data_IF_176229322967
#
_entry.id   IF_176229322967
#
_cell.length_a   1.000
_cell.length_b   1.000
_cell.length_c   1.000
_cell.angle_alpha   90.00
_cell.angle_beta   90.00
_cell.angle_gamma   90.00
#
_symmetry.space_group_name_H-M   'P 1'
#
loop_
_entity.id
_entity.type
_entity.pdbx_description
1 polymer ?
#
# COMPACT_ATOMS: atom_id res chain seq x y z
N UNK A 1 22.19 -32.55 40.63
CA UNK A 1 23.11 -31.68 39.40
C UNK A 1 22.35 -31.10 38.79
N UNK A 2 22.07 -29.81 38.33
CA UNK A 2 21.71 -28.72 37.45
C UNK A 2 20.05 -28.76 36.40
N UNK A 3 19.12 -28.22 37.53
CA UNK A 3 18.08 -27.78 36.38
C UNK A 3 18.47 -26.28 36.29
N UNK A 4 18.40 -25.46 35.31
CA UNK A 4 19.37 -24.34 34.67
C UNK A 4 17.94 -23.64 34.56
N UNK A 5 17.92 -22.28 35.24
CA UNK A 5 16.71 -20.85 35.13
C UNK A 5 16.45 -20.58 33.74
N UNK A 6 15.78 -20.17 33.14
CA UNK A 6 15.31 -18.73 32.90
C UNK A 6 14.03 -18.20 32.79
N UNK A 7 13.86 -17.92 33.99
CA UNK A 7 12.73 -16.82 34.27
C UNK A 7 12.38 -15.56 33.92
N UNK A 8 11.28 -15.57 33.42
CA UNK A 8 10.81 -14.15 32.83
C UNK A 8 10.37 -13.71 33.95
N UNK A 9 11.36 -12.57 34.90
CA UNK A 9 11.10 -11.89 36.11
C UNK A 9 9.85 -10.89 35.34
N UNK A 10 8.46 -11.32 35.99
CA UNK A 10 7.84 -9.89 36.37
C UNK A 10 8.28 -9.58 37.81
N UNK A 11 8.97 -8.24 37.87
CA UNK A 11 8.21 -7.60 38.84
C UNK A 11 7.17 -6.68 39.04
N UNK A 12 6.54 -6.95 39.82
CA UNK A 12 5.24 -6.18 40.57
C UNK A 12 5.50 -4.47 40.36
N UNK A 13 5.03 -3.80 40.08
CA UNK A 13 4.66 -2.66 40.76
C UNK A 13 3.39 -1.72 39.71
N UNK A 14 2.47 -0.50 40.91
CA UNK A 14 1.25 -0.61 40.18
C UNK A 14 1.12 0.16 39.18
N UNK A 15 -0.03 0.42 38.51
CA UNK A 15 -0.36 0.84 37.68
C UNK A 15 -0.50 0.55 36.34
N UNK A 16 -1.05 -0.30 36.00
CA UNK A 16 -1.32 -0.98 34.71
C UNK A 16 -1.88 0.27 33.10
N UNK A 17 -0.85 1.22 32.98
CA UNK A 17 -1.59 1.53 31.27
C UNK A 17 -1.94 0.85 30.26
N UNK A 18 -2.55 1.10 29.70
CA UNK A 18 -3.72 0.50 28.87
C UNK A 18 -2.91 -0.28 27.71
N UNK A 19 -1.23 -0.30 27.45
CA UNK A 19 -0.08 -0.39 26.91
C UNK A 19 0.30 -2.21 27.04
N UNK A 20 -0.41 -2.69 28.30
CA UNK A 20 -0.73 -3.89 28.43
C UNK A 20 -0.95 -5.07 28.06
N UNK A 21 -2.28 -4.35 27.18
CA UNK A 21 -3.45 -5.58 26.48
C UNK A 21 -2.90 -5.96 25.04
N UNK A 22 -1.74 -5.03 24.84
CA UNK A 22 -1.06 -5.74 23.60
C UNK A 22 -0.04 -6.51 23.44
N UNK A 23 0.55 -6.90 24.77
CA UNK A 23 2.20 -8.11 25.09
C UNK A 23 1.01 -9.72 24.41
N UNK A 24 0.94 -9.83 23.52
CA UNK A 24 0.53 -11.15 23.38
C UNK A 24 -0.51 -11.49 21.83
N UNK A 25 -0.53 -10.02 20.97
CA UNK A 25 -1.61 -10.87 19.83
C UNK A 25 -0.16 -9.72 18.99
N UNK A 26 0.16 -10.73 18.30
CA UNK A 26 1.31 -9.70 17.27
C UNK A 26 0.25 -9.81 15.91
N UNK A 27 -0.51 -8.88 15.92
CA UNK A 27 -1.54 -8.25 15.12
C UNK A 27 -0.94 -7.33 14.13
N UNK A 28 -0.90 -8.14 12.62
CA UNK A 28 -0.52 -7.11 11.50
C UNK A 28 -1.38 -5.79 11.44
N UNK A 29 -0.87 -4.63 11.71
CA UNK A 29 -0.99 -3.27 11.72
C UNK A 29 -0.94 -2.48 10.40
N UNK A 30 -1.58 -2.60 9.46
CA UNK A 30 -1.72 -1.31 8.31
C UNK A 30 -2.51 0.05 8.19
N UNK A 31 -1.36 1.22 8.44
CA UNK A 31 -2.13 2.09 9.04
C UNK A 31 -2.02 2.89 7.39
N UNK A 32 -3.56 2.74 6.71
CA UNK A 32 -3.32 3.22 5.35
C UNK A 32 -4.45 4.55 5.47
N UNK A 33 -4.43 5.46 4.38
CA UNK A 33 -5.79 6.75 4.52
C UNK A 33 -5.33 7.26 4.88
N UNK A 34 -4.54 7.98 5.22
CA UNK A 34 -3.98 9.23 6.50
C UNK A 34 -3.80 10.46 5.40
N UNK A 35 -5.10 11.20 5.48
CA UNK A 35 -4.54 12.07 4.54
C UNK A 35 -3.54 13.22 4.65
N UNK A 36 -2.88 13.26 4.17
CA UNK A 36 -2.00 14.60 4.50
C UNK A 36 -2.66 15.90 4.55
N UNK A 37 -2.63 16.19 5.45
CA UNK A 37 -3.14 17.96 5.62
C UNK A 37 -2.56 19.13 6.28
N UNK A 38 -2.17 19.71 5.51
CA UNK A 38 -1.17 20.89 5.74
C UNK A 38 -1.28 22.42 4.86
N UNK A 39 -1.09 23.34 4.78
CA UNK A 39 -1.12 24.42 4.14
C UNK A 39 0.19 24.71 4.23
N UNK A 40 1.15 24.54 4.78
CA UNK A 40 2.64 24.70 5.07
C UNK A 40 3.52 24.11 4.25
N UNK A 41 3.87 24.91 3.21
CA UNK A 41 5.29 24.43 2.86
C UNK A 41 6.52 24.32 3.55
N UNK A 42 6.66 23.46 4.90
CA UNK A 42 7.87 22.91 5.19
C UNK A 42 7.76 21.35 4.70
N UNK A 43 8.93 21.52 3.76
CA UNK A 43 9.60 20.33 3.46
C UNK A 43 9.65 19.69 4.75
N UNK A 44 9.06 18.42 5.56
CA UNK A 44 9.56 17.48 5.26
C UNK A 44 10.47 17.14 4.44
N UNK A 45 11.53 16.52 4.59
CA UNK A 45 12.14 16.33 2.66
C UNK A 45 12.15 15.12 2.30
N UNK A 46 10.90 14.84 2.32
CA UNK A 46 10.90 13.32 2.19
C UNK A 46 9.32 12.84 1.43
N UNK A 47 8.18 13.86 2.29
CA UNK A 47 6.83 13.91 1.39
C UNK A 47 6.54 14.77 0.78
N UNK A 48 5.90 14.39 -1.09
CA UNK A 48 5.66 15.55 -1.81
C UNK A 48 5.12 15.01 -3.18
N UNK A 49 3.83 13.84 -3.09
CA UNK A 49 3.65 13.15 -4.74
C UNK A 49 2.55 14.63 -4.94
N UNK A 50 2.56 15.78 -3.73
CA UNK A 50 1.45 16.36 -4.85
C UNK A 50 1.99 17.27 -5.71
N UNK A 51 3.23 17.27 -6.27
CA UNK A 51 3.63 17.59 -7.44
C UNK A 51 2.95 16.97 -8.66
N UNK A 52 2.82 15.24 -8.72
CA UNK A 52 2.57 14.75 -9.46
C UNK A 52 0.81 14.93 -9.47
N UNK A 53 -0.16 15.20 -8.48
CA UNK A 53 -1.24 16.08 -8.17
C UNK A 53 -1.09 17.35 -9.53
N UNK A 54 -0.39 18.09 -9.06
CA UNK A 54 -0.93 19.32 -9.69
C UNK A 54 -0.56 19.11 -11.23
N UNK A 55 0.36 18.38 -11.50
CA UNK A 55 0.80 18.09 -13.18
C UNK A 55 -0.24 16.95 -13.61
N UNK A 56 -1.32 16.60 -13.14
CA UNK A 56 -2.22 15.42 -13.43
C UNK A 56 -3.27 15.68 -14.28
N UNK A 57 -4.07 14.94 -15.25
CA UNK A 57 -5.45 15.79 -15.81
C UNK A 57 -6.26 15.99 -14.87
N UNK A 58 -6.40 14.91 -13.81
CA UNK A 58 -7.20 14.70 -12.76
C UNK A 58 -7.36 16.18 -11.83
N UNK A 59 -6.29 17.15 -12.03
CA UNK A 59 -6.73 18.31 -11.34
C UNK A 59 -8.06 19.67 -12.04
N UNK A 60 -8.70 19.12 -12.89
CA UNK A 60 -10.00 19.43 -13.93
C UNK A 60 -11.36 18.97 -12.84
N UNK A 61 -10.46 17.79 -12.11
CA UNK A 61 -11.77 17.38 -11.78
C UNK A 61 -12.59 17.86 -10.39
N UNK A 62 -14.13 18.18 -10.37
CA UNK A 62 -14.49 18.95 -9.23
C UNK A 62 -14.86 19.12 -8.01
N UNK A 63 -14.27 17.83 -7.58
CA UNK A 63 -14.35 17.15 -6.61
C UNK A 63 -12.47 16.69 -6.28
N UNK A 64 -11.99 16.44 -5.07
CA UNK A 64 -11.16 16.17 -4.36
C UNK A 64 -10.94 14.65 -3.99
N UNK A 65 -10.57 13.65 -3.96
CA UNK A 65 -10.78 12.54 -3.33
C UNK A 65 -9.01 12.18 -3.24
N UNK A 66 -9.40 11.64 -1.66
CA UNK A 66 -8.45 11.09 -1.31
C UNK A 66 -7.75 9.65 -2.03
N UNK A 67 -6.82 9.85 -1.71
CA UNK A 67 -5.92 8.71 -2.72
C UNK A 67 -5.89 9.07 -4.03
N UNK A 68 -6.97 9.78 -4.73
CA UNK A 68 -6.52 9.84 -6.13
C UNK A 68 -6.63 11.46 -6.74
N UNK A 69 -6.10 12.18 -6.05
CA UNK A 69 -6.01 13.12 -5.94
C UNK A 69 -5.50 14.47 -4.94
N UNK A 70 -5.62 13.59 -4.24
CA UNK A 70 -4.72 13.94 -2.91
C UNK A 70 -4.01 12.86 -2.12
N UNK A 71 -2.59 12.73 -2.22
CA UNK A 71 -1.35 11.57 -1.60
C UNK A 71 -1.77 11.10 -0.20
N UNK A 72 -2.23 10.37 -0.34
CA UNK A 72 -2.27 8.98 1.34
C UNK A 72 -0.93 8.24 1.35
N UNK A 73 -0.61 8.50 3.15
CA UNK A 73 0.50 8.16 3.51
C UNK A 73 -0.08 6.35 4.05
N UNK A 74 1.02 5.47 4.11
CA UNK A 74 1.08 4.31 4.44
C UNK A 74 2.10 3.74 5.13
N UNK A 75 1.40 3.75 6.42
CA UNK A 75 2.53 2.63 7.86
C UNK A 75 2.15 0.82 7.16
N UNK A 76 3.63 0.66 7.05
CA UNK A 76 3.60 -0.72 6.73
C UNK A 76 4.19 -1.46 8.55
N UNK A 77 3.24 -2.84 8.95
CA UNK A 77 4.33 -3.42 9.90
C UNK A 77 4.76 -4.55 8.79
N UNK A 78 5.83 -5.46 9.58
CA UNK A 78 5.68 -7.11 8.95
C UNK A 78 4.15 -7.72 8.59
N UNK A 79 4.55 -8.02 7.28
CA UNK A 79 3.49 -9.03 6.42
C UNK A 79 1.99 -8.01 6.14
N UNK A 80 1.96 -7.11 6.86
CA UNK A 80 1.31 -5.72 5.84
C UNK A 80 1.34 -5.71 4.56
N UNK A 81 -0.40 -6.40 4.10
CA UNK A 81 -0.35 -6.56 2.73
C UNK A 81 -1.52 -5.79 1.84
N UNK A 82 -1.16 -5.41 0.65
CA UNK A 82 -2.11 -4.76 -0.36
C UNK A 82 -2.70 -5.55 -0.99
N UNK A 83 -4.07 -6.26 -1.44
CA UNK A 83 -4.50 -7.25 -1.78
C UNK A 83 -4.55 -7.46 -3.47
N UNK A 84 -4.67 -8.00 -4.63
CA UNK A 84 -4.48 -7.97 -5.70
C UNK A 84 -5.34 -7.07 -6.25
N UNK A 85 -5.41 -5.61 -6.93
CA UNK A 85 -5.85 -4.76 -7.47
C UNK A 85 -5.48 -4.09 -8.82
N UNK A 86 -6.62 -3.55 -9.38
CA UNK A 86 -6.23 -2.38 -10.53
C UNK A 86 -6.27 -1.22 -9.80
N UNK A 87 -5.87 0.18 -10.06
CA UNK A 87 -6.33 1.05 -9.69
C UNK A 87 -7.86 1.85 -10.34
N UNK A 88 -8.29 2.98 -9.10
CA UNK A 88 -9.50 3.33 -9.64
C UNK A 88 -9.75 3.93 -11.06
N UNK A 89 -10.50 3.72 -11.90
CA UNK A 89 -11.19 4.03 -13.11
C UNK A 89 -10.12 3.82 -14.10
N UNK A 90 -8.94 2.97 -13.95
CA UNK A 90 -7.47 2.47 -14.37
C UNK A 90 -6.79 3.28 -14.19
N UNK A 91 -6.85 4.27 -13.61
CA UNK A 91 -5.57 5.54 -13.69
C UNK A 91 -4.13 4.89 -13.40
N UNK A 92 -3.27 5.50 -13.66
CA UNK A 92 -1.75 5.54 -12.91
C UNK A 92 -1.88 5.70 -11.26
N UNK A 93 -0.71 5.00 -10.82
CA UNK A 93 -0.39 5.30 -9.39
C UNK A 93 1.30 5.29 -9.23
N UNK A 94 1.55 6.22 -8.12
CA UNK A 94 3.00 6.61 -7.51
C UNK A 94 2.93 6.03 -6.81
N UNK A 95 3.19 5.11 -6.26
CA UNK A 95 4.04 4.99 -4.69
C UNK A 95 5.30 4.99 -4.80
N UNK A 96 5.40 6.09 -3.48
CA UNK A 96 7.39 6.45 -2.94
C UNK A 96 7.54 5.86 -1.41
N UNK A 97 8.34 5.24 -1.45
CA UNK A 97 9.12 4.24 -0.18
C UNK A 97 9.89 5.52 0.25
N UNK A 98 9.25 6.24 1.68
CA UNK A 98 10.35 7.39 2.27
C UNK A 98 11.02 6.40 3.17
N UNK A 99 10.75 5.69 3.81
CA UNK A 99 12.17 4.99 4.91
C UNK A 99 11.19 3.99 5.42
N UNK A 100 11.92 2.78 5.92
CA UNK A 100 11.98 1.64 6.88
C UNK A 100 12.30 0.48 6.04
N UNK A 101 11.95 -0.77 6.23
CA UNK A 101 11.73 -1.46 5.54
C UNK A 101 11.19 -2.04 4.42
N UNK A 102 12.01 -3.05 3.49
CA UNK A 102 11.46 -3.13 2.29
C UNK A 102 9.79 -3.32 1.44
N UNK A 103 9.51 -2.96 0.80
CA UNK A 103 8.08 -3.68 -0.01
C UNK A 103 8.20 -4.61 -0.91
N UNK A 104 7.87 -5.73 -1.01
CA UNK A 104 7.76 -6.49 -1.76
C UNK A 104 6.71 -7.02 -2.68
N UNK A 105 6.48 -6.75 -4.02
CA UNK A 105 5.36 -6.31 -5.27
C UNK A 105 5.30 -7.69 -5.91
N UNK A 106 4.21 -7.67 -6.67
CA UNK A 106 4.27 -8.25 -7.81
C UNK A 106 3.27 -7.40 -8.34
N UNK A 107 3.64 -7.16 -10.24
CA UNK A 107 2.68 -6.15 -10.66
C UNK A 107 2.40 -7.51 -12.06
N UNK A 108 1.15 -8.13 -12.35
CA UNK A 108 0.54 -9.10 -13.57
C UNK A 108 0.52 -8.29 -14.84
N UNK A 109 1.25 -8.05 -15.61
CA UNK A 109 1.22 -7.57 -16.75
C UNK A 109 0.22 -7.95 -17.35
N UNK A 110 -0.80 -6.92 -17.34
CA UNK A 110 -2.07 -6.76 -17.70
C UNK A 110 -2.92 -7.44 -17.25
N UNK A 111 -4.79 -7.00 -17.03
CA UNK A 111 -5.68 -8.48 -17.06
C UNK A 111 -6.10 -8.83 -18.07
N UNK A 112 -5.63 -8.26 -19.21
CA UNK A 112 -6.53 -8.87 -20.27
C UNK A 112 -6.55 -10.40 -20.28
N UNK A 113 -5.89 -11.51 -19.61
CA UNK A 113 -6.32 -12.50 -19.70
C UNK A 113 -7.40 -12.48 -18.54
N UNK A 114 -8.37 -13.30 -19.26
CA UNK A 114 -9.70 -13.82 -18.91
C UNK A 114 -9.68 -14.91 -17.45
N UNK A 115 -9.08 -15.57 -17.67
CA UNK A 115 -8.31 -16.77 -16.71
C UNK A 115 -7.84 -16.27 -15.31
N UNK A 116 -6.73 -15.29 -16.01
CA UNK A 116 -6.01 -15.25 -14.66
C UNK A 116 -6.47 -14.06 -13.50
N UNK A 117 -7.30 -12.80 -14.32
CA UNK A 117 -7.80 -11.70 -13.69
C UNK A 117 -8.56 -11.86 -12.58
N UNK A 118 -9.58 -12.80 -12.97
CA UNK A 118 -10.65 -12.95 -11.95
C UNK A 118 -10.08 -14.24 -10.33
N UNK A 119 -9.21 -14.94 -10.78
CA UNK A 119 -8.37 -15.76 -10.01
C UNK A 119 -7.61 -14.66 -9.49
N UNK A 120 -6.72 -13.44 -9.83
CA UNK A 120 -6.11 -12.93 -9.28
C UNK A 120 -6.58 -11.43 -8.24
N UNK A 121 -8.12 -11.48 -8.79
CA UNK A 121 -9.42 -10.39 -7.81
C UNK A 121 -9.83 -11.14 -6.86
N UNK A 122 -9.75 -12.83 -6.43
CA UNK A 122 -10.26 -13.30 -5.83
C UNK A 122 -9.15 -13.25 -4.56
N UNK A 123 -8.16 -12.95 -4.99
CA UNK A 123 -7.07 -13.29 -3.91
C UNK A 123 -6.74 -11.96 -3.09
N UNK A 124 -8.50 -12.21 -1.92
CA UNK A 124 -8.45 -11.10 -0.53
C UNK A 124 -8.43 -12.10 0.40
N UNK A 125 -7.75 -13.30 0.10
CA UNK A 125 -7.44 -14.25 1.19
C UNK A 125 -6.22 -13.77 1.96
N UNK A 126 -6.30 -13.48 3.40
CA UNK A 126 -5.46 -12.71 4.09
C UNK A 126 -3.53 -13.58 4.27
N UNK A 127 -3.00 -14.39 3.64
CA UNK A 127 -1.95 -15.44 3.69
C UNK A 127 -1.00 -14.64 3.17
N UNK A 128 -0.17 -13.88 3.38
CA UNK A 128 0.82 -13.20 2.69
C UNK A 128 2.02 -14.13 1.79
N UNK A 129 2.27 -15.50 2.41
CA UNK A 129 3.65 -16.08 1.85
C UNK A 129 2.31 -16.77 -0.05
N UNK A 130 1.13 -17.44 0.37
CA UNK A 130 0.21 -17.40 -0.81
C UNK A 130 -0.10 -16.23 -1.70
N UNK A 131 0.10 -15.06 -1.43
CA UNK A 131 0.02 -14.18 -2.58
C UNK A 131 0.94 -14.04 -3.33
N UNK A 132 2.21 -14.18 -2.64
CA UNK A 132 3.65 -14.08 -3.66
C UNK A 132 4.03 -14.68 -4.12
N UNK A 133 3.34 -16.46 -4.22
CA UNK A 133 3.26 -17.49 -5.15
C UNK A 133 2.31 -17.80 -6.30
N UNK A 134 1.09 -16.55 -6.13
CA UNK A 134 0.21 -16.19 -7.08
C UNK A 134 0.61 -15.32 -8.19
N UNK A 135 2.23 -14.54 -7.88
CA UNK A 135 3.11 -13.72 -8.95
C UNK A 135 3.18 -14.29 -10.25
N UNK A 136 2.19 -14.01 -11.30
CA UNK A 136 2.27 -14.46 -12.23
C UNK A 136 3.42 -13.76 -13.50
N UNK A 137 3.47 -12.43 -12.63
CA UNK A 137 3.90 -11.44 -13.38
C UNK A 137 5.63 -10.83 -12.77
N UNK A 138 5.54 -9.35 -12.92
CA UNK A 138 7.37 -9.18 -12.21
C UNK A 138 7.07 -8.94 -10.52
N UNK A 139 7.88 -9.73 -10.17
CA UNK A 139 8.21 -9.24 -8.53
C UNK A 139 9.53 -8.39 -8.69
N UNK A 140 9.00 -7.32 -7.68
CA UNK A 140 9.74 -6.01 -7.45
C UNK A 140 10.03 -5.58 -5.83
N UNK A 141 11.24 -6.01 -5.42
CA UNK A 141 11.76 -5.52 -4.09
C UNK A 141 11.49 -3.62 -4.31
N UNK A 142 10.82 -3.06 -3.86
CA UNK A 142 11.32 -1.67 -3.44
C UNK A 142 11.62 -1.33 -2.06
N UNK A 143 12.86 -0.47 -2.53
CA UNK A 143 13.44 -0.06 -1.26
C UNK A 143 12.90 1.29 -1.14
N UNK A 144 13.41 1.79 0.55
CA UNK A 144 13.31 3.04 0.73
C UNK A 144 14.04 3.90 -0.22
N UNK A 145 13.24 5.28 -0.45
CA UNK A 145 13.84 5.92 -1.47
C UNK A 145 13.45 5.82 -3.24
N UNK A 146 13.10 4.57 -3.67
CA UNK A 146 12.86 3.84 -4.64
C UNK A 146 10.87 4.62 -4.84
N UNK A 147 10.71 4.83 -6.25
CA UNK A 147 9.36 5.06 -6.31
C UNK A 147 8.82 3.34 -7.63
N UNK A 148 7.78 3.29 -7.68
CA UNK A 148 7.02 2.13 -8.17
C UNK A 148 6.26 2.91 -9.03
N UNK A 149 6.06 3.06 -10.19
CA UNK A 149 4.65 3.26 -10.91
C UNK A 149 4.70 2.42 -11.48
N UNK A 150 2.76 2.08 -11.55
CA UNK A 150 1.97 1.60 -11.82
C UNK A 150 0.88 1.97 -13.18
N UNK A 151 0.75 1.26 -14.44
CA UNK A 151 0.26 1.43 -15.51
C UNK A 151 -1.53 1.30 -15.73
N UNK A 152 -2.22 1.52 -16.03
CA UNK A 152 -3.55 1.22 -16.10
C UNK A 152 -3.59 0.19 -16.48
N UNK A 153 -5.03 -0.72 -16.15
CA UNK A 153 -5.08 -2.06 -15.70
C UNK A 153 -4.46 -2.88 -15.51
N UNK A 154 -3.16 -2.39 -15.08
CA UNK A 154 -1.86 -3.48 -14.39
C UNK A 154 -2.29 -3.96 -12.89
N UNK A 155 -2.58 -5.35 -12.48
CA UNK A 155 -3.05 -5.98 -11.57
C UNK A 155 -1.91 -6.14 -10.61
N UNK A 156 -1.72 -5.50 -9.30
CA UNK A 156 -0.69 -5.55 -8.40
C UNK A 156 -1.24 -5.54 -6.92
N UNK A 157 -0.46 -6.54 -6.71
CA UNK A 157 -0.19 -6.77 -4.97
C UNK A 157 0.79 -7.25 -4.40
N UNK A 158 1.18 -7.18 -2.95
CA UNK A 158 2.13 -7.38 -1.97
C UNK A 158 2.24 -7.15 -0.79
N UNK A 159 3.25 -6.90 0.06
CA UNK A 159 3.66 -6.96 1.26
C UNK A 159 4.76 -6.33 1.72
N UNK A 160 4.64 -5.40 3.16
CA UNK A 160 5.67 -5.12 3.53
C UNK A 160 6.58 -6.09 4.46
N UNK A 161 7.83 -6.13 4.31
CA UNK A 161 8.51 -7.16 4.99
C UNK A 161 9.21 -6.48 6.45
N UNK A 162 8.44 -5.17 7.03
CA UNK A 162 8.68 -4.77 8.14
C UNK A 162 8.16 -3.23 7.92
N UNK A 163 8.39 -2.48 9.52
CA UNK A 163 8.27 -1.31 9.23
C UNK A 163 8.12 -0.38 8.56
N UNK A 164 7.81 0.31 7.69
CA UNK A 164 8.03 1.52 7.12
C UNK A 164 6.68 2.61 6.90
N UNK A 165 7.45 3.65 5.61
CA UNK A 165 6.30 4.57 5.35
C UNK A 165 6.07 4.58 3.95
N UNK A 166 5.30 5.27 3.15
CA UNK A 166 5.07 5.10 1.79
C UNK A 166 4.32 6.36 1.68
N UNK A 167 4.02 6.85 0.75
CA UNK A 167 3.11 8.10 0.32
C UNK A 167 2.65 7.04 -1.24
N UNK A 168 1.26 7.63 -2.04
CA UNK A 168 0.68 6.96 -2.75
C UNK A 168 -0.41 7.90 -2.97
N UNK A 169 0.19 8.00 -5.01
CA UNK A 169 -1.21 8.85 -5.33
C UNK A 169 -1.85 8.63 -6.66
N UNK A 170 -2.96 7.89 -7.52
CA UNK A 170 -2.79 7.96 -8.61
C UNK A 170 -2.73 9.73 -9.65
N UNK A 171 -2.54 9.50 -10.61
CA UNK A 171 -2.74 10.64 -11.61
C UNK A 171 -2.91 10.16 -13.09
N UNK A 172 -3.01 10.89 -13.93
CA UNK A 172 -3.33 10.85 -15.11
C UNK A 172 -3.09 11.69 -16.42
N UNK A 173 -2.69 11.39 -17.47
CA UNK A 173 -1.85 11.45 -18.41
C UNK A 173 -2.71 11.29 -19.47
N UNK A 174 -2.61 12.35 -20.78
CA UNK A 174 -3.18 11.65 -21.97
C UNK A 174 -3.17 10.55 -22.42
N UNK A 175 -2.12 9.68 -22.45
CA UNK A 175 -2.36 7.98 -22.51
C UNK A 175 -3.33 7.66 -21.86
N UNK A 176 -4.00 7.92 -20.82
CA UNK A 176 -4.84 7.16 -19.82
C UNK A 176 -6.41 7.24 -20.18
N UNK A 177 -6.76 8.19 -21.22
CA UNK A 177 -7.91 8.76 -21.67
C UNK A 177 -8.44 7.44 -22.13
N UNK A 178 -7.78 6.51 -22.97
CA UNK A 178 -8.54 5.63 -23.48
C UNK A 178 -8.84 4.18 -22.71
N UNK A 179 -8.11 4.58 -21.63
CA UNK A 179 -8.44 3.52 -20.71
C UNK A 179 -9.55 3.37 -19.69
N UNK A 180 -9.53 4.97 -19.07
CA UNK A 180 -10.55 5.56 -18.36
C UNK A 180 -11.87 6.04 -18.72
N UNK A 181 -11.91 5.61 -20.43
CA UNK A 181 -13.60 5.51 -20.75
C UNK A 181 -14.43 4.27 -20.98
N UNK A 182 -13.23 2.96 -20.60
CA UNK A 182 -13.99 1.70 -20.75
C UNK A 182 -13.69 1.35 -19.16
N UNK A 183 -13.14 2.44 -18.48
CA UNK A 183 -12.80 1.57 -17.27
C UNK A 183 -14.63 0.91 -16.24
N UNK A 184 -14.37 -0.36 -15.72
CA UNK A 184 -15.37 -0.63 -15.47
C UNK A 184 -15.34 -0.42 -13.53
N UNK A 185 -16.68 0.24 -13.15
CA UNK A 185 -17.35 0.46 -12.02
C UNK A 185 -17.51 -0.98 -10.95
N UNK A 186 -16.95 -1.22 -10.14
CA UNK A 186 -17.66 -1.87 -9.15
C UNK A 186 -18.54 -2.16 -8.81
N UNK A 187 -19.97 -2.37 -9.28
CA UNK A 187 -21.51 -2.94 -8.99
C UNK A 187 -21.83 -3.27 -7.44
N UNK A 188 -20.48 -3.65 -6.45
CA UNK A 188 -21.06 -4.38 -5.45
C UNK A 188 -21.46 -3.21 -4.44
N UNK A 189 -22.43 -3.01 -3.45
CA UNK A 189 -22.63 -2.31 -2.76
C UNK A 189 -22.84 -3.02 -1.55
#
# INVERSE_FOLDING_TARGET
>A
MVEKDSGCGCANDREASQLDLLKGQCGVVYGSGILVTGTTLSMAPHFGLYAVAATSLLRYLPAKFDGVTAPMLYFGSTYSFFPAHVEDSSLFSVNYLHYGQPKVRCAAVSCEDPELCPRLRGTSSGHIPRIMQECVGTQVIQRAGEAVVVTPNAVHFGFNSGHNCAEAINFAIESWIPYGIVAEICNCL
#
